data_IF_443917544504
#
_entry.id   IF_443917544504
#
_cell.length_a   1.000
_cell.length_b   1.000
_cell.length_c   1.000
_cell.angle_alpha   90.00
_cell.angle_beta   90.00
_cell.angle_gamma   90.00
#
_symmetry.space_group_name_H-M   'P 1'
#
loop_
_entity.id
_entity.type
_entity.pdbx_description
1 polymer ?
#
# COMPACT_ATOMS: atom_id res chain seq x y z
N UNK A 1 28.16 17.66 -1.10
CA UNK A 1 28.48 16.79 -0.63
C UNK A 1 28.79 16.48 0.92
N UNK A 2 27.72 15.81 1.56
CA UNK A 2 27.60 15.66 2.80
C UNK A 2 28.17 14.28 3.47
N UNK A 3 29.49 14.66 4.14
CA UNK A 3 30.15 14.12 4.89
C UNK A 3 29.63 13.89 6.39
N UNK A 4 28.92 12.99 6.59
CA UNK A 4 29.31 12.25 8.22
C UNK A 4 29.57 11.88 8.72
N UNK A 5 30.98 12.51 9.51
CA UNK A 5 32.17 11.51 10.49
C UNK A 5 31.16 10.51 11.42
N UNK A 6 32.13 9.61 11.43
CA UNK A 6 31.89 8.40 12.10
C UNK A 6 30.66 7.29 11.66
N UNK A 7 30.44 6.81 10.78
CA UNK A 7 30.42 5.55 10.78
C UNK A 7 31.16 4.72 9.52
N UNK A 8 32.19 3.91 10.39
CA UNK A 8 33.40 3.65 9.49
C UNK A 8 32.79 2.11 9.07
N UNK A 9 31.66 2.45 7.95
CA UNK A 9 31.54 0.88 7.55
C UNK A 9 32.48 0.25 6.91
N UNK A 10 32.54 -1.03 7.36
CA UNK A 10 33.65 -1.65 6.76
C UNK A 10 33.43 -1.64 5.25
N UNK A 11 33.89 -2.50 4.07
CA UNK A 11 33.68 -2.50 2.95
C UNK A 11 32.25 -4.06 2.59
N UNK A 12 32.74 -5.02 3.83
CA UNK A 12 31.56 -6.20 4.12
C UNK A 12 30.23 -5.03 4.46
N UNK A 13 30.23 -4.43 5.44
CA UNK A 13 29.23 -3.75 5.57
C UNK A 13 28.26 -2.94 5.02
N UNK A 14 29.52 -2.41 3.75
CA UNK A 14 28.63 -1.25 2.36
C UNK A 14 27.82 -2.09 1.98
N UNK A 15 28.38 -3.33 1.40
CA UNK A 15 28.55 -4.32 0.25
C UNK A 15 26.55 -5.16 0.95
N UNK A 16 26.80 -5.47 2.29
CA UNK A 16 25.51 -6.10 2.80
C UNK A 16 24.64 -4.80 3.05
N UNK A 17 24.76 -3.93 2.77
CA UNK A 17 23.77 -2.80 3.19
C UNK A 17 23.10 -2.28 1.89
N UNK A 18 24.31 -2.17 0.59
CA UNK A 18 23.92 -2.38 -0.66
C UNK A 18 22.31 -3.21 -1.17
N UNK A 19 22.93 -4.72 -1.00
CA UNK A 19 22.48 -5.73 -1.03
C UNK A 19 21.20 -5.71 -0.26
N UNK A 20 20.59 -5.00 0.66
CA UNK A 20 19.40 -4.90 1.08
C UNK A 20 18.86 -4.15 1.01
N UNK A 21 19.47 -3.28 0.32
CA UNK A 21 18.62 -1.66 -0.55
C UNK A 21 18.05 -2.66 -2.05
N UNK A 22 18.82 -3.23 -2.90
CA UNK A 22 18.64 -3.75 -4.04
C UNK A 22 17.73 -4.86 -3.65
N UNK A 23 17.60 -5.54 -2.72
CA UNK A 23 16.69 -6.62 -2.67
C UNK A 23 15.61 -6.23 -1.97
N UNK A 24 14.81 -5.02 -1.31
CA UNK A 24 13.89 -4.36 -1.27
C UNK A 24 13.42 -3.65 -2.66
N UNK A 25 14.17 -2.72 -3.47
CA UNK A 25 13.26 -2.89 -4.91
C UNK A 25 13.52 -3.95 -5.71
N UNK A 26 14.13 -4.99 -5.68
CA UNK A 26 13.89 -6.55 -6.63
C UNK A 26 12.02 -6.63 -5.75
N UNK A 27 11.82 -6.67 -3.89
CA UNK A 27 10.50 -6.90 -3.76
C UNK A 27 9.54 -6.22 -4.10
N UNK A 28 9.33 -4.98 -4.16
CA UNK A 28 8.83 -4.17 -5.20
C UNK A 28 8.22 -4.95 -6.79
N UNK A 29 8.97 -5.98 -7.57
CA UNK A 29 8.41 -5.84 -8.07
C UNK A 29 8.23 -7.66 -8.14
N UNK A 30 8.24 -8.28 -7.24
CA UNK A 30 8.28 -9.44 -6.42
C UNK A 30 9.27 -10.20 -6.57
N UNK A 31 10.50 -10.02 -7.06
CA UNK A 31 11.39 -10.65 -6.71
C UNK A 31 12.27 -10.83 -6.36
N UNK A 32 13.20 -11.12 -5.34
CA UNK A 32 14.23 -11.47 -4.32
C UNK A 32 15.72 -11.58 -5.29
N UNK A 33 16.13 -11.33 -4.52
CA UNK A 33 18.38 -11.36 -4.93
C UNK A 33 18.23 -13.24 -5.04
N UNK A 34 17.61 -13.70 -4.47
CA UNK A 34 17.58 -15.51 -4.88
C UNK A 34 17.13 -15.40 -6.10
N UNK A 35 16.42 -15.13 -7.03
CA UNK A 35 15.57 -15.08 -8.22
C UNK A 35 17.31 -14.63 -9.28
N UNK A 36 18.08 -14.49 -8.75
CA UNK A 36 19.29 -13.93 -9.54
C UNK A 36 20.63 -14.60 -9.01
N UNK A 37 20.93 -15.85 -9.54
CA UNK A 37 22.10 -16.40 -8.89
C UNK A 37 23.15 -16.15 -9.41
N UNK A 38 23.27 -15.51 -10.45
CA UNK A 38 24.37 -15.03 -10.71
C UNK A 38 24.92 -13.36 -9.70
N UNK A 39 24.35 -13.05 -8.78
CA UNK A 39 24.24 -11.72 -7.63
C UNK A 39 24.77 -12.72 -6.33
N UNK A 40 26.02 -11.95 -5.68
CA UNK A 40 26.20 -12.60 -4.49
C UNK A 40 24.94 -12.46 -3.46
N UNK A 41 24.67 -13.59 -2.86
CA UNK A 41 23.46 -13.52 -1.57
C UNK A 41 23.31 -12.55 -0.73
N UNK A 42 22.61 -12.46 -0.33
CA UNK A 42 22.52 -11.59 1.39
C UNK A 42 22.71 -12.83 2.53
N UNK A 43 23.50 -12.65 3.47
CA UNK A 43 24.01 -13.51 4.72
C UNK A 43 22.85 -13.25 5.55
N UNK A 44 22.08 -14.83 5.73
CA UNK A 44 20.63 -15.08 5.79
C UNK A 44 20.54 -14.58 7.73
N UNK A 45 21.58 -14.70 8.16
CA UNK A 45 21.57 -14.43 9.46
C UNK A 45 20.89 -13.64 10.18
N UNK A 46 20.45 -12.44 9.83
CA UNK A 46 19.49 -11.22 9.74
C UNK A 46 18.06 -11.01 9.60
N UNK A 47 17.44 -11.90 8.67
CA UNK A 47 16.36 -11.87 7.75
C UNK A 47 15.39 -12.87 8.51
N UNK A 48 15.03 -12.86 10.07
CA UNK A 48 14.25 -13.29 10.54
C UNK A 48 13.09 -12.13 10.61
N UNK A 49 12.67 -11.55 9.87
CA UNK A 49 11.29 -10.87 9.73
C UNK A 49 10.73 -10.39 7.78
N UNK A 50 11.37 -11.90 6.77
CA UNK A 50 10.29 -11.48 5.52
C UNK A 50 8.73 -11.18 6.29
N UNK A 51 8.58 -9.75 6.70
CA UNK A 51 7.30 -9.45 6.56
C UNK A 51 6.59 -9.84 5.68
N UNK A 52 5.23 -9.83 5.89
CA UNK A 52 4.41 -10.56 4.49
C UNK A 52 4.23 -9.06 3.87
N UNK A 53 5.23 -9.00 2.40
CA UNK A 53 5.22 -7.87 1.48
C UNK A 53 4.47 -6.80 1.55
N UNK A 54 2.89 -7.35 1.19
CA UNK A 54 1.47 -6.94 1.69
C UNK A 54 1.54 -5.79 2.47
N UNK A 55 1.70 -6.40 3.67
CA UNK A 55 1.55 -5.89 4.79
C UNK A 55 2.66 -4.49 4.89
N UNK A 56 3.92 -4.84 4.46
CA UNK A 56 4.63 -3.93 4.89
C UNK A 56 4.27 -2.88 3.69
N UNK A 57 4.36 -3.03 2.83
CA UNK A 57 3.43 -2.08 1.17
C UNK A 57 2.35 -1.17 1.99
N UNK A 58 1.53 -1.56 2.42
CA UNK A 58 0.26 -1.27 3.15
C UNK A 58 0.49 -0.28 4.43
N UNK A 59 1.87 -0.28 4.93
CA UNK A 59 2.15 0.48 6.22
C UNK A 59 3.30 1.56 5.71
N UNK A 60 3.64 1.50 4.41
CA UNK A 60 4.53 2.04 3.86
C UNK A 60 4.06 3.68 3.62
N UNK A 61 2.46 3.67 3.04
CA UNK A 61 2.39 4.91 2.61
C UNK A 61 2.70 6.19 3.53
N UNK A 62 2.48 7.42 2.40
CA UNK A 62 2.51 8.38 3.26
C UNK A 62 1.28 9.13 3.53
N UNK A 63 1.04 8.89 4.87
CA UNK A 63 0.06 9.16 5.89
C UNK A 63 -0.62 10.85 5.45
N UNK A 64 0.24 11.38 5.94
CA UNK A 64 -0.20 13.01 5.52
C UNK A 64 -0.60 13.09 4.39
N UNK A 65 -0.07 12.63 2.97
CA UNK A 65 -0.58 12.60 1.61
C UNK A 65 -1.97 12.39 1.86
N UNK A 66 -2.08 10.90 2.39
CA UNK A 66 -3.79 10.22 2.31
C UNK A 66 -4.54 11.23 2.83
N UNK A 67 -4.28 11.71 4.40
CA UNK A 67 -5.04 12.66 4.81
C UNK A 67 -5.97 13.60 3.95
N UNK A 68 -4.60 14.34 3.49
CA UNK A 68 -5.20 15.62 2.63
C UNK A 68 -6.05 14.61 1.15
N UNK A 69 -5.63 13.69 0.76
CA UNK A 69 -6.59 13.23 -0.21
C UNK A 69 -7.62 12.61 0.40
N UNK A 70 -7.92 12.62 1.65
CA UNK A 70 -8.91 12.32 2.15
C UNK A 70 -9.82 13.22 2.36
N UNK A 71 -8.93 14.23 2.66
CA UNK A 71 -10.06 15.66 3.81
C UNK A 71 -10.49 15.99 2.19
N UNK A 72 -9.75 16.59 1.21
CA UNK A 72 -9.99 17.18 0.14
C UNK A 72 -11.83 15.61 -0.66
N UNK A 73 -11.36 14.77 -1.02
CA UNK A 73 -12.16 13.75 -1.17
C UNK A 73 -13.77 13.83 -0.90
N UNK A 74 -13.42 13.75 0.41
CA UNK A 74 -14.50 13.57 1.43
C UNK A 74 -15.70 14.91 1.30
N UNK A 75 -15.23 16.05 0.65
CA UNK A 75 -16.06 17.17 0.60
C UNK A 75 -16.74 17.30 -0.69
N UNK A 76 -16.30 16.65 -1.66
CA UNK A 76 -16.89 16.04 -3.02
C UNK A 76 -17.85 15.25 -2.76
N UNK A 77 -17.74 14.31 -1.94
CA UNK A 77 -19.11 13.41 -1.85
C UNK A 77 -20.56 14.14 -2.07
N UNK A 78 -20.96 13.16 -3.35
CA UNK A 78 -22.34 13.76 -3.38
C UNK A 78 -23.25 13.03 -2.16
N UNK A 79 -24.33 13.19 -1.57
CA UNK A 79 -25.26 13.06 -0.82
C UNK A 79 -25.58 11.55 -0.96
N UNK A 80 -25.50 10.72 -1.56
CA UNK A 80 -25.39 9.31 -1.79
C UNK A 80 -24.30 8.47 -1.48
N UNK A 81 -23.43 9.32 -2.30
CA UNK A 81 -22.06 8.26 -2.01
C UNK A 81 -21.65 8.69 -0.50
N UNK A 82 -21.72 10.00 0.42
CA UNK A 82 -21.60 9.80 1.71
C UNK A 82 -22.37 9.24 2.85
N UNK A 83 -23.69 8.57 2.29
CA UNK A 83 -24.59 8.14 3.24
C UNK A 83 -23.69 6.50 2.92
N UNK A 84 -23.12 6.34 1.87
CA UNK A 84 -22.34 4.91 1.79
C UNK A 84 -20.86 4.79 2.38
N UNK A 85 -20.57 5.94 2.17
CA UNK A 85 -19.57 6.44 2.99
C UNK A 85 -19.47 6.57 4.58
N UNK A 86 -20.43 7.25 5.15
CA UNK A 86 -20.40 6.75 6.83
C UNK A 86 -20.87 5.58 7.20
N UNK A 87 -22.11 4.94 6.55
CA UNK A 87 -21.87 3.67 6.79
C UNK A 87 -20.98 2.85 6.59
N UNK A 88 -19.96 1.81 6.05
CA UNK A 88 -19.15 1.80 5.75
C UNK A 88 -17.59 1.93 7.13
N UNK A 89 -17.86 3.37 7.35
CA UNK A 89 -16.42 4.02 8.20
C UNK A 89 -17.05 4.03 9.39
N UNK A 90 -18.00 3.66 10.14
CA UNK A 90 -18.99 3.86 11.08
C UNK A 90 -18.68 1.97 11.75
N UNK A 91 -19.06 1.12 10.65
CA UNK A 91 -19.23 -0.13 10.53
C UNK A 91 -17.22 -0.98 11.30
N UNK A 92 -16.70 -0.03 10.47
CA UNK A 92 -14.79 0.02 11.00
C UNK A 92 -14.67 0.69 12.16
N UNK A 93 -15.19 1.37 12.60
CA UNK A 93 -14.81 2.60 13.81
C UNK A 93 -15.21 1.44 14.60
N UNK A 94 -16.32 1.37 15.22
CA UNK A 94 -17.03 0.40 15.83
C UNK A 94 -16.62 -1.32 16.05
N UNK A 95 -16.05 -1.39 14.87
CA UNK A 95 -15.73 -3.10 14.80
C UNK A 95 -16.45 -3.74 14.64
N UNK A 96 -17.73 -3.37 14.20
CA UNK A 96 -19.01 -4.41 14.12
C UNK A 96 -18.76 -5.10 12.84
N UNK A 97 -18.27 -4.58 11.72
CA UNK A 97 -17.60 -5.05 10.56
C UNK A 97 -19.01 -4.81 9.54
N UNK A 98 -19.27 -5.73 8.29
CA UNK A 98 -20.17 -5.86 7.50
C UNK A 98 -19.47 -6.02 6.29
N UNK A 99 -21.06 -6.54 5.15
CA UNK A 99 -20.83 -6.40 3.89
C UNK A 99 -21.62 -5.44 3.35
N UNK A 100 -21.23 -4.54 2.04
CA UNK A 100 -22.09 -3.40 1.74
C UNK A 100 -21.94 -3.69 0.00
N UNK A 101 -23.22 -3.58 -0.75
CA UNK A 101 -23.35 -3.06 -2.02
C UNK A 101 -23.48 -2.15 -2.16
N UNK A 102 -22.43 -1.43 -3.03
CA UNK A 102 -23.10 -0.34 -3.68
C UNK A 102 -23.32 -0.09 -4.79
N UNK A 103 -24.58 0.33 -4.68
CA UNK A 103 -25.25 -0.32 -6.22
C UNK A 103 -25.13 1.61 -7.20
N UNK A 104 -24.88 1.49 -8.62
CA UNK A 104 -25.05 2.69 -9.13
C UNK A 104 -24.76 2.44 -10.96
N UNK A 105 -25.13 3.14 -11.92
CA UNK A 105 -25.06 3.44 -13.02
C UNK A 105 -23.46 3.69 -13.43
N UNK A 106 -23.32 3.66 -14.74
CA UNK A 106 -21.95 3.81 -15.15
C UNK A 106 -21.73 5.25 -14.85
N UNK A 107 -20.46 5.64 -14.40
CA UNK A 107 -20.09 7.39 -14.23
C UNK A 107 -20.54 7.89 -12.74
N UNK A 108 -21.10 7.01 -11.62
CA UNK A 108 -21.57 7.46 -10.88
C UNK A 108 -20.64 7.51 -9.70
N UNK A 109 -19.08 7.80 -9.75
CA UNK A 109 -17.94 7.71 -9.17
C UNK A 109 -18.12 6.68 -7.81
N UNK A 110 -18.34 5.70 -8.27
CA UNK A 110 -18.48 4.56 -6.99
C UNK A 110 -16.66 4.46 -7.15
N UNK A 111 -15.76 4.01 -7.99
CA UNK A 111 -14.17 4.09 -7.81
C UNK A 111 -13.66 5.35 -6.77
N UNK A 112 -14.54 6.55 -7.25
CA UNK A 112 -13.91 7.52 -6.32
C UNK A 112 -14.38 7.42 -4.80
N UNK A 113 -15.79 7.06 -4.65
CA UNK A 113 -16.41 6.34 -3.04
C UNK A 113 -15.24 5.55 -2.63
N UNK A 114 -14.85 4.42 -3.20
CA UNK A 114 -13.67 3.32 -2.64
C UNK A 114 -12.41 4.27 -2.38
N UNK A 115 -11.76 4.82 -3.81
CA UNK A 115 -10.89 5.53 -3.04
C UNK A 115 -10.84 6.18 -2.08
N UNK A 116 -11.88 7.18 -1.61
CA UNK A 116 -11.79 8.03 -0.48
C UNK A 116 -12.05 7.03 0.75
N UNK A 117 -12.72 6.04 0.91
CA UNK A 117 -12.93 5.08 1.54
C UNK A 117 -11.39 4.49 2.51
N UNK A 118 -10.52 3.73 1.51
CA UNK A 118 -9.28 3.68 1.20
C UNK A 118 -8.93 4.25 2.00
N UNK A 119 -8.64 5.80 1.30
CA UNK A 119 -7.75 6.92 2.19
C UNK A 119 -7.81 7.00 3.04
N UNK A 120 -9.32 6.99 3.70
CA UNK A 120 -9.55 7.25 5.50
C UNK A 120 -8.37 6.64 5.95
N UNK A 121 -9.13 4.63 5.70
CA UNK A 121 -8.53 4.05 6.35
C UNK A 121 -7.07 3.55 6.53
N UNK A 122 -6.40 3.74 5.57
CA UNK A 122 -4.76 3.78 5.16
C UNK A 122 -3.89 4.89 5.87
N UNK A 123 -4.73 5.81 6.00
CA UNK A 123 -4.65 7.26 6.59
C UNK A 123 -4.19 6.97 8.01
N UNK A 124 -4.72 5.80 8.86
CA UNK A 124 -5.26 5.54 10.17
C UNK A 124 -4.14 3.99 10.60
N UNK A 125 -2.87 3.72 9.54
CA UNK A 125 -2.21 2.83 9.34
C UNK A 125 -3.21 1.35 9.61
N UNK A 126 -4.28 1.70 8.92
CA UNK A 126 -4.84 0.06 8.69
C UNK A 126 -4.47 -0.45 7.40
N UNK A 127 -4.78 -1.46 7.35
CA UNK A 127 -4.33 -2.39 5.96
C UNK A 127 -5.78 -2.54 5.16
N UNK A 128 -5.60 -2.29 3.81
CA UNK A 128 -6.72 -2.30 2.68
C UNK A 128 -6.61 -3.15 1.76
N UNK A 129 -7.20 -3.97 1.59
CA UNK A 129 -7.13 -4.80 0.56
C UNK A 129 -8.29 -4.48 -0.49
N UNK A 130 -7.81 -3.83 -1.71
CA UNK A 130 -8.64 -3.61 -2.85
C UNK A 130 -8.47 -4.35 -3.95
N UNK A 131 -9.71 -4.64 -4.73
CA UNK A 131 -9.70 -5.91 -5.17
C UNK A 131 -10.34 -4.84 -6.89
N UNK A 132 -10.23 -5.59 -7.74
CA UNK A 132 -10.72 -4.77 -9.07
C UNK A 132 -10.42 -5.71 -10.45
N UNK A 133 -11.82 -6.32 -11.17
CA UNK A 133 -11.72 -7.46 -11.95
C UNK A 133 -11.82 -7.04 -13.44
N UNK A 134 -11.44 -5.15 -13.37
CA UNK A 134 -11.31 -4.77 -15.00
C UNK A 134 -10.15 -3.61 -14.58
N UNK A 135 -9.13 -3.98 -15.54
CA UNK A 135 -7.58 -3.32 -15.69
C UNK A 135 -8.05 -1.71 -15.32
N UNK A 136 -9.36 -1.20 -16.57
CA UNK A 136 -9.46 0.30 -15.72
C UNK A 136 -9.45 1.01 -13.90
N UNK A 137 -10.74 -0.69 -13.50
CA UNK A 137 -11.01 0.04 -12.34
C UNK A 137 -9.76 -0.42 -11.17
N UNK A 138 -8.61 -1.20 -11.73
CA UNK A 138 -7.34 -1.58 -11.14
C UNK A 138 -6.54 -0.33 -11.51
N UNK A 139 -6.66 0.33 -12.27
CA UNK A 139 -5.64 1.61 -12.15
C UNK A 139 -6.02 2.90 -11.52
N UNK A 140 -7.74 3.48 -11.23
CA UNK A 140 -8.13 3.99 -10.45
C UNK A 140 -7.99 3.73 -9.29
N UNK A 141 -7.99 2.64 -8.60
CA UNK A 141 -8.30 2.39 -7.28
C UNK A 141 -6.33 2.50 -6.42
N UNK A 142 -6.27 2.90 -5.24
CA UNK A 142 -5.09 2.87 -5.19
C UNK A 142 -4.74 1.70 -4.42
N UNK A 143 -3.28 0.89 -5.23
CA UNK A 143 -2.96 -0.33 -5.44
C UNK A 143 -3.52 -1.26 -5.34
N UNK A 144 -4.02 -1.39 -6.40
CA UNK A 144 -4.69 -2.72 -7.28
C UNK A 144 -3.43 -3.50 -8.06
N UNK A 145 -2.69 -3.43 -7.92
CA UNK A 145 -1.52 -3.34 -9.38
C UNK A 145 -1.19 -5.31 -9.40
N UNK A 146 -0.94 -5.99 -8.41
CA UNK A 146 -1.05 -7.28 -7.91
C UNK A 146 -2.07 -8.37 -7.73
N UNK A 147 -3.20 -7.86 -8.14
CA UNK A 147 -4.56 -8.44 -8.27
C UNK A 147 -4.85 -9.15 -10.02
N UNK A 148 -4.77 -8.37 -10.51
CA UNK A 148 -4.78 -8.44 -12.18
C UNK A 148 -4.35 -10.14 -12.54
N UNK A 149 -3.72 -10.68 -11.45
CA UNK A 149 -3.37 -11.96 -12.55
C UNK A 149 -3.97 -13.26 -12.51
N UNK A 150 -5.41 -13.25 -11.98
CA UNK A 150 -6.05 -14.51 -11.43
C UNK A 150 -6.89 -14.58 -12.80
#
# INVERSE_FOLDING_TARGET
MYRHPEIHLTPTQIQTYCRLEVDKILMRFGKTLSDFPSLPQPSISGISSLDNRMIREELSYNIAELQAIHTQNKTLLNVEQLKAYNAVITAVETGQGGVFFVYGHGGTGKTFLYSTIAAKIRSEQKIVLTVASSGIAALLLPDTADLISL
#
